data_IF_179526313061
#
_entry.id   IF_179526313061
#
_cell.length_a   1.000
_cell.length_b   1.000
_cell.length_c   1.000
_cell.angle_alpha   90.00
_cell.angle_beta   90.00
_cell.angle_gamma   90.00
#
_symmetry.space_group_name_H-M   'P 1'
#
loop_
_entity.id
_entity.type
_entity.pdbx_description
1 polymer ?
#
# COMPACT_ATOMS: atom_id res chain seq x y z
N UNK A 1 -0.68 20.02 -12.63
CA UNK A 1 -1.85 18.49 -12.50
C UNK A 1 -2.61 18.55 -13.72
N UNK A 2 -2.87 18.23 -14.52
CA UNK A 2 -4.14 18.65 -15.60
C UNK A 2 -5.51 17.39 -14.96
N UNK A 3 -6.71 17.57 -14.44
CA UNK A 3 -7.29 16.83 -13.81
C UNK A 3 -7.58 15.65 -14.97
N UNK A 4 -6.94 15.36 -16.08
CA UNK A 4 -6.97 13.94 -16.42
C UNK A 4 -6.08 12.80 -16.49
N UNK A 5 -5.15 12.84 -15.66
CA UNK A 5 -4.00 12.18 -15.54
C UNK A 5 -4.22 11.43 -13.96
N UNK A 6 -4.31 10.10 -14.10
CA UNK A 6 -4.23 9.24 -13.05
C UNK A 6 -3.30 9.20 -12.61
N UNK A 7 -2.84 9.31 -11.09
CA UNK A 7 -1.50 9.18 -9.85
C UNK A 7 -1.28 7.41 -10.86
N UNK A 8 0.52 7.62 -10.81
CA UNK A 8 1.17 6.82 -10.93
C UNK A 8 1.73 6.47 -9.84
N UNK A 9 2.73 5.14 -9.91
CA UNK A 9 3.11 4.57 -8.45
C UNK A 9 4.32 5.16 -8.03
N UNK A 10 4.92 6.24 -8.97
CA UNK A 10 5.59 7.08 -8.40
C UNK A 10 5.34 8.13 -7.26
N UNK A 11 4.39 9.09 -7.39
CA UNK A 11 3.45 9.78 -7.01
C UNK A 11 2.86 9.30 -5.67
N UNK A 12 2.15 8.32 -5.98
CA UNK A 12 1.80 7.45 -4.45
C UNK A 12 2.77 7.06 -3.52
N UNK A 13 3.60 6.58 -4.26
CA UNK A 13 5.15 6.44 -3.53
C UNK A 13 5.40 7.73 -2.60
N UNK A 14 5.46 8.54 -3.46
CA UNK A 14 6.40 10.51 -3.16
C UNK A 14 5.05 10.52 -1.67
N UNK A 15 3.78 10.36 -2.02
CA UNK A 15 3.02 10.84 -1.45
C UNK A 15 2.92 9.90 0.34
N UNK A 16 3.15 8.66 0.45
CA UNK A 16 3.13 8.17 1.51
C UNK A 16 4.27 8.04 2.06
N UNK A 17 5.31 8.28 1.79
CA UNK A 17 6.70 8.56 2.07
C UNK A 17 6.59 10.14 2.82
N UNK A 18 6.01 10.84 2.55
CA UNK A 18 5.91 12.05 2.65
C UNK A 18 4.40 12.03 4.17
N UNK A 19 3.79 11.45 3.76
CA UNK A 19 2.56 11.76 5.55
C UNK A 19 3.54 10.61 6.21
N UNK A 20 4.65 9.41 5.97
CA UNK A 20 5.10 8.54 7.04
C UNK A 20 6.06 9.73 7.90
N UNK A 21 6.52 10.81 7.10
CA UNK A 21 7.59 11.57 7.77
C UNK A 21 6.95 12.66 7.92
N UNK A 22 5.78 13.03 8.34
CA UNK A 22 5.10 13.93 8.64
C UNK A 22 4.51 13.28 10.12
N UNK A 23 4.32 12.38 9.89
CA UNK A 23 3.65 11.66 10.79
C UNK A 23 4.77 10.45 11.68
N UNK A 24 5.01 11.34 12.89
CA UNK A 24 6.04 11.07 13.92
C UNK A 24 5.74 9.84 14.90
N UNK A 25 5.49 8.49 14.60
CA UNK A 25 4.67 7.73 15.22
C UNK A 25 5.16 6.47 14.73
N UNK A 26 5.78 5.25 15.43
CA UNK A 26 6.36 3.71 14.92
C UNK A 26 4.97 3.13 14.64
N UNK A 27 3.78 3.52 15.69
CA UNK A 27 2.69 2.89 15.17
C UNK A 27 2.19 2.71 13.86
N UNK A 28 2.38 3.32 13.28
CA UNK A 28 2.10 3.80 11.50
C UNK A 28 2.58 3.08 10.20
N UNK A 29 2.19 2.13 9.95
CA UNK A 29 3.29 1.77 8.58
C UNK A 29 2.46 1.94 7.18
N UNK A 30 2.91 2.99 6.54
CA UNK A 30 2.58 2.98 4.96
C UNK A 30 3.39 2.16 3.92
N UNK A 31 2.64 1.08 2.93
CA UNK A 31 3.23 0.75 1.86
C UNK A 31 2.58 1.11 1.35
N UNK A 32 3.87 1.46 0.00
CA UNK A 32 3.14 2.04 -0.68
C UNK A 32 3.36 1.31 -2.50
N UNK A 33 2.86 1.23 -3.57
CA UNK A 33 2.16 0.62 -4.11
C UNK A 33 3.41 -0.66 -4.64
N UNK A 34 3.99 -0.24 -4.64
CA UNK A 34 5.81 -1.27 -5.56
C UNK A 34 5.78 -2.71 -4.12
N UNK A 35 5.43 -2.33 -3.18
CA UNK A 35 5.72 -3.36 -1.76
C UNK A 35 3.78 -4.03 -1.73
N UNK A 36 3.10 -3.21 -1.85
CA UNK A 36 1.82 -3.95 -2.23
C UNK A 36 1.95 -5.02 -3.45
N UNK A 37 2.26 -4.42 -4.26
CA UNK A 37 2.22 -5.38 -5.41
C UNK A 37 2.64 -6.65 -5.52
N UNK A 38 4.50 -6.54 -4.80
CA UNK A 38 5.08 -7.26 -4.49
C UNK A 38 4.48 -8.41 -3.66
N UNK A 39 3.59 -7.94 -2.27
CA UNK A 39 2.71 -8.97 -1.48
C UNK A 39 1.87 -9.42 -2.13
N UNK A 40 0.99 -9.21 -3.37
CA UNK A 40 -0.12 -9.46 -4.39
C UNK A 40 0.50 -10.66 -4.90
N UNK A 41 1.50 -10.79 -5.80
CA UNK A 41 2.16 -11.39 -6.64
C UNK A 41 2.95 -12.38 -5.75
N UNK A 42 3.25 -12.53 -4.78
CA UNK A 42 4.47 -13.20 -4.11
C UNK A 42 3.84 -14.57 -3.20
N UNK A 43 4.35 -15.34 -2.93
CA UNK A 43 4.11 -16.29 -1.96
C UNK A 43 3.80 -16.29 -0.93
N UNK A 44 3.14 -16.52 0.31
CA UNK A 44 2.82 -16.91 1.87
C UNK A 44 4.40 -16.82 2.49
N UNK A 45 5.32 -17.70 1.84
CA UNK A 45 6.42 -17.40 2.29
C UNK A 45 7.35 -16.05 2.36
N UNK A 46 7.44 -15.55 1.14
CA UNK A 46 8.14 -14.46 0.44
C UNK A 46 7.59 -13.40 0.66
N UNK A 47 5.66 -13.07 1.25
CA UNK A 47 5.28 -12.25 1.77
C UNK A 47 6.20 -12.02 3.86
N UNK A 48 6.01 -13.20 4.47
CA UNK A 48 6.47 -12.64 5.91
C UNK A 48 7.89 -12.44 5.56
N UNK A 49 8.63 -13.22 5.02
CA UNK A 49 10.55 -12.70 4.73
C UNK A 49 10.24 -11.04 4.15
N UNK A 50 9.40 -10.49 3.41
CA UNK A 50 9.20 -9.25 3.04
C UNK A 50 9.00 -8.10 4.32
N UNK A 51 7.68 -8.62 5.13
CA UNK A 51 7.61 -7.64 6.41
C UNK A 51 8.18 -8.44 7.28
N UNK A 52 8.92 -8.97 7.32
CA UNK A 52 10.28 -9.20 8.68
C UNK A 52 11.02 -8.05 8.31
N UNK A 53 11.21 -7.67 7.24
CA UNK A 53 12.13 -6.28 7.09
C UNK A 53 11.36 -4.64 7.75
N UNK A 54 10.14 -4.79 7.99
CA UNK A 54 9.57 -3.43 7.93
C UNK A 54 9.01 -3.49 9.70
N UNK A 55 8.34 -2.54 10.28
CA UNK A 55 7.95 -2.67 10.89
C UNK A 55 6.62 -3.14 11.16
N UNK A 56 6.02 -4.23 10.21
CA UNK A 56 4.88 -4.29 10.59
C UNK A 56 4.46 -4.91 11.42
N UNK A 57 4.75 -6.19 11.96
CA UNK A 57 4.55 -7.04 13.03
C UNK A 57 4.25 -5.85 15.05
N UNK A 58 5.33 -4.80 14.48
CA UNK A 58 5.25 -3.85 15.65
C UNK A 58 4.19 -2.63 15.89
N UNK A 59 3.71 -2.32 14.40
CA UNK A 59 2.58 -1.37 14.40
C UNK A 59 1.20 -1.69 14.58
N UNK A 60 0.73 -0.58 14.86
CA UNK A 60 -0.62 -0.90 15.43
C UNK A 60 -1.77 -0.74 14.21
N UNK A 61 -1.41 -0.08 13.01
CA UNK A 61 -2.41 0.65 12.25
C UNK A 61 -1.33 0.24 10.75
N UNK A 62 -2.02 -0.33 9.32
CA UNK A 62 -1.28 -0.51 8.10
C UNK A 62 -1.94 -0.28 7.08
N UNK A 63 -1.16 0.79 5.99
CA UNK A 63 -2.28 1.59 5.48
C UNK A 63 -1.48 0.95 4.11
N UNK A 64 -2.46 0.23 2.98
CA UNK A 64 -1.52 -0.57 2.28
C UNK A 64 -2.31 -0.16 0.67
N UNK A 65 -1.85 0.96 -0.40
CA UNK A 65 -2.20 1.25 -1.12
C UNK A 65 -1.95 0.27 -2.43
N UNK A 66 -3.13 -0.14 -2.99
CA UNK A 66 -3.47 -1.40 -3.75
C UNK A 66 -4.03 -1.43 -5.24
N UNK A 67 -3.31 -1.82 -5.79
CA UNK A 67 -3.96 -1.71 -7.77
C UNK A 67 -4.68 -2.69 -8.01
N UNK A 68 -5.67 -2.89 -8.87
CA UNK A 68 -5.96 -3.80 -9.59
C UNK A 68 -5.20 -4.65 -10.60
N UNK A 69 -3.88 -3.88 -11.04
CA UNK A 69 -3.24 -4.55 -11.67
C UNK A 69 -2.87 -5.90 -11.25
N UNK A 70 -2.99 -7.04 -12.51
CA UNK A 70 -2.50 -8.34 -11.83
C UNK A 70 -1.26 -8.47 -12.40
N UNK A 71 0.06 -7.70 -13.05
CA UNK A 71 1.27 -7.20 -13.49
C UNK A 71 1.98 -6.47 -13.11
N UNK A 72 2.89 -6.51 -12.31
CA UNK A 72 3.48 -5.48 -11.66
C UNK A 72 4.50 -4.81 -12.68
N UNK A 73 5.12 -5.89 -13.65
CA UNK A 73 6.29 -5.49 -14.72
C UNK A 73 5.59 -4.70 -15.56
N UNK A 74 4.08 -4.63 -15.71
CA UNK A 74 3.49 -4.24 -17.01
C UNK A 74 2.98 -2.56 -17.13
N UNK A 75 3.35 -1.98 -17.07
CA UNK A 75 2.48 -0.53 -17.30
C UNK A 75 1.04 -0.62 -17.85
N UNK A 76 0.03 -0.02 -17.70
CA UNK A 76 -0.76 0.12 -18.12
C UNK A 76 -1.86 -1.25 -17.96
N UNK A 77 -1.64 -2.22 -16.74
CA UNK A 77 -2.62 -3.16 -16.51
C UNK A 77 -3.49 -2.91 -15.18
N UNK A 78 -3.04 -1.83 -14.83
CA UNK A 78 -3.48 -0.88 -13.72
C UNK A 78 -4.70 -0.18 -14.13
N UNK A 79 -5.70 -0.41 -13.95
CA UNK A 79 -6.99 0.86 -14.00
C UNK A 79 -7.42 1.35 -12.27
N UNK A 80 -7.15 1.19 -11.67
CA UNK A 80 -7.83 1.69 -10.12
C UNK A 80 -6.90 1.60 -9.48
N UNK A 81 -7.14 2.13 -8.56
CA UNK A 81 -6.42 2.62 -7.10
C UNK A 81 -7.58 2.39 -5.89
N UNK A 82 -7.23 1.80 -4.86
CA UNK A 82 -7.92 1.73 -3.72
C UNK A 82 -6.89 1.47 -1.98
N UNK A 83 -7.76 1.75 -1.08
CA UNK A 83 -6.43 1.91 0.18
C UNK A 83 -7.02 0.41 0.97
N UNK A 84 -5.88 -0.17 1.03
CA UNK A 84 -6.69 -1.15 2.47
C UNK A 84 -6.06 -0.88 3.91
N UNK A 85 -6.72 -0.57 4.72
CA UNK A 85 -6.19 -0.34 6.19
C UNK A 85 -6.57 -1.03 7.18
N UNK A 86 -5.50 -1.49 7.48
CA UNK A 86 -5.67 -2.52 9.08
C UNK A 86 -5.38 -1.74 9.94
N UNK A 87 -6.29 -2.59 10.80
CA UNK A 87 -6.43 -2.14 12.56
C UNK A 87 -5.71 -3.28 13.06
N UNK A 88 -4.87 -3.47 13.22
CA UNK A 88 -4.49 -4.63 14.56
C UNK A 88 -4.67 -4.51 15.50
N UNK A 89 -5.20 -3.14 16.38
CA UNK A 89 -5.50 -3.23 17.49
C UNK A 89 -7.22 -3.91 17.67
N UNK A 90 -7.94 -3.88 16.58
CA UNK A 90 -9.49 -4.29 16.58
C UNK A 90 -9.52 -4.98 15.87
N UNK A 91 -8.09 -6.13 15.04
CA UNK A 91 -8.04 -7.16 14.36
C UNK A 91 -9.26 -6.99 13.15
N UNK A 92 -9.42 -5.99 12.20
CA UNK A 92 -10.68 -5.53 11.66
C UNK A 92 -9.22 -5.30 9.93
N UNK A 93 -9.80 -5.07 9.18
CA UNK A 93 -9.58 -4.80 7.47
C UNK A 93 -10.52 -4.02 6.88
N UNK A 94 -10.49 -2.49 6.72
CA UNK A 94 -11.36 -1.84 6.12
C UNK A 94 -11.05 -1.37 4.39
N UNK A 95 -11.58 -1.88 3.61
CA UNK A 95 -11.30 -1.42 2.34
C UNK A 95 -12.13 -0.41 1.68
N UNK A 96 -11.12 0.66 1.39
CA UNK A 96 -11.26 1.92 0.74
C UNK A 96 -11.40 2.14 -0.49
N UNK A 97 -12.48 1.73 -1.43
CA UNK A 97 -12.77 1.68 -2.92
C UNK A 97 -13.49 2.94 -3.37
N UNK A 98 -12.84 4.08 -4.39
CA UNK A 98 -13.69 5.11 -4.84
C UNK A 98 -14.51 4.96 -5.69
N UNK A 99 -14.48 3.97 -6.30
CA UNK A 99 -15.69 3.25 -6.88
C UNK A 99 -16.48 2.41 -6.69
N UNK A 100 -16.94 2.14 -5.56
CA UNK A 100 -18.15 1.60 -4.92
C UNK A 100 -18.46 2.56 -3.82
#
# INVERSE_FOLDING_TARGET
WSKDKWADDSVLADYFSAISESILSDDILFLGPSVTAAIKLSTPEMVVECLEQTNFYSCKYVFLCVSNSDDAAREDTGSHWSLIFLDRLNMRAHHFDSLR
#
